data_IF_044916327402
#
_entry.id   IF_044916327402
#
_cell.length_a   1.000
_cell.length_b   1.000
_cell.length_c   1.000
_cell.angle_alpha   90.00
_cell.angle_beta   90.00
_cell.angle_gamma   90.00
#
_symmetry.space_group_name_H-M   'P 1'
#
loop_
_entity.id
_entity.type
_entity.pdbx_description
1 polymer ?
#
# COMPACT_ATOMS: atom_id res chain seq x y z
N UNK A 1 18.22 -4.86 91.35
CA UNK A 1 18.19 -5.61 90.57
C UNK A 1 16.97 -5.78 89.60
N UNK A 2 17.64 -5.44 88.79
CA UNK A 2 17.65 -6.40 87.10
C UNK A 2 16.29 -6.81 86.42
N UNK A 3 15.49 -6.83 85.65
CA UNK A 3 15.92 -6.35 84.21
C UNK A 3 14.40 -6.36 83.54
N UNK A 4 14.76 -5.62 82.16
CA UNK A 4 13.57 -5.65 81.34
C UNK A 4 12.26 -6.66 81.00
N UNK A 5 11.26 -6.48 80.42
CA UNK A 5 10.95 -7.27 78.81
C UNK A 5 9.98 -6.62 78.60
N UNK A 6 9.96 -5.63 77.62
CA UNK A 6 9.11 -4.90 76.51
C UNK A 6 9.34 -5.67 75.48
N UNK A 7 8.76 -6.43 74.94
CA UNK A 7 8.74 -7.15 73.83
C UNK A 7 7.00 -7.83 73.07
N UNK A 8 6.92 -7.56 71.88
CA UNK A 8 5.53 -8.62 71.06
C UNK A 8 4.98 -7.89 70.67
N UNK A 9 4.70 -6.08 70.18
CA UNK A 9 4.32 -5.09 69.48
C UNK A 9 4.71 -5.10 68.15
N UNK A 10 6.10 -5.65 67.96
CA UNK A 10 6.71 -5.36 66.39
C UNK A 10 6.30 -6.52 65.21
N UNK A 11 5.70 -8.03 65.89
CA UNK A 11 5.60 -9.04 64.86
C UNK A 11 4.53 -8.75 64.30
N UNK A 12 2.77 -8.13 64.50
CA UNK A 12 2.03 -8.14 63.84
C UNK A 12 1.89 -6.55 62.80
N UNK A 13 3.17 -5.34 63.05
CA UNK A 13 3.12 -4.71 61.90
C UNK A 13 3.66 -4.97 60.51
N UNK A 14 4.77 -5.90 60.72
CA UNK A 14 5.32 -6.63 59.63
C UNK A 14 4.19 -7.51 59.13
N UNK A 15 3.84 -8.20 59.50
CA UNK A 15 2.78 -9.25 58.46
C UNK A 15 1.81 -8.57 58.00
N UNK A 16 1.58 -7.24 58.57
CA UNK A 16 0.27 -6.21 58.13
C UNK A 16 1.23 -5.72 56.87
N UNK A 17 2.12 -5.37 56.77
CA UNK A 17 2.84 -4.48 55.90
C UNK A 17 2.86 -6.12 54.12
N UNK A 18 3.37 -7.15 54.62
CA UNK A 18 4.03 -7.71 53.87
C UNK A 18 2.37 -8.19 52.86
N UNK A 19 1.08 -8.59 53.56
CA UNK A 19 0.05 -8.53 52.90
C UNK A 19 -0.57 -7.65 51.79
N UNK A 20 -0.37 -6.55 52.57
CA UNK A 20 -0.86 -4.59 51.90
C UNK A 20 0.11 -5.05 50.85
N UNK A 21 1.33 -5.19 50.65
CA UNK A 21 2.17 -4.96 49.65
C UNK A 21 2.25 -6.27 48.34
N UNK A 22 1.98 -7.14 48.81
CA UNK A 22 1.05 -8.81 47.75
C UNK A 22 -0.16 -8.33 47.12
N UNK A 23 -1.09 -7.27 47.72
CA UNK A 23 -2.43 -6.86 46.81
C UNK A 23 -1.79 -5.68 45.64
N UNK A 24 -1.10 -4.90 45.82
CA UNK A 24 -0.37 -3.65 45.16
C UNK A 24 0.66 -4.45 43.81
N UNK A 25 0.43 -5.75 43.61
CA UNK A 25 1.26 -6.42 42.65
C UNK A 25 0.77 -7.60 41.73
N UNK A 26 -0.81 -6.93 41.67
CA UNK A 26 -1.19 -7.92 40.68
C UNK A 26 -1.39 -7.14 39.43
N UNK A 27 -0.38 -7.58 38.33
CA UNK A 27 -0.01 -6.85 37.28
C UNK A 27 -1.18 -6.54 36.73
N UNK A 28 -2.08 -5.72 36.80
CA UNK A 28 -3.31 -5.02 35.82
C UNK A 28 -2.97 -6.22 34.26
N UNK A 29 -3.44 -7.45 34.16
CA UNK A 29 -3.82 -7.94 33.04
C UNK A 29 -4.49 -7.02 32.07
N UNK A 30 -3.85 -6.41 31.76
CA UNK A 30 -3.93 -5.31 30.34
C UNK A 30 -3.90 -6.12 29.41
N UNK A 31 -5.32 -6.60 28.96
CA UNK A 31 -5.60 -7.06 27.76
C UNK A 31 -4.86 -5.98 26.66
N UNK A 32 -3.62 -7.09 26.21
CA UNK A 32 -3.74 -6.62 24.68
C UNK A 32 -4.91 -6.05 24.10
N UNK A 33 -5.57 -5.25 23.74
CA UNK A 33 -6.76 -4.93 22.97
C UNK A 33 -6.16 -4.76 22.07
N UNK A 34 -5.88 -5.72 20.93
CA UNK A 34 -5.25 -5.60 19.48
C UNK A 34 -5.81 -4.04 19.00
N UNK A 35 -4.49 -3.17 18.27
CA UNK A 35 -4.85 -1.90 17.66
C UNK A 35 -5.53 -1.94 16.64
N UNK A 36 -6.56 -1.22 17.02
CA UNK A 36 -7.48 -1.46 15.17
C UNK A 36 -6.68 -1.09 14.38
N UNK A 37 -7.09 -1.13 13.15
CA UNK A 37 -5.92 -1.23 11.64
C UNK A 37 -6.93 0.05 11.12
N UNK A 38 -8.30 -0.02 11.07
CA UNK A 38 -8.98 0.85 10.62
C UNK A 38 -10.35 1.28 10.81
N UNK A 39 -11.57 1.36 9.95
CA UNK A 39 -12.64 1.62 10.36
C UNK A 39 -13.41 1.58 9.73
N UNK A 40 -14.75 1.17 9.42
CA UNK A 40 -15.55 1.17 8.34
C UNK A 40 -16.12 2.62 8.91
N UNK A 41 -16.27 2.98 7.49
CA UNK A 41 -16.63 4.41 6.46
C UNK A 41 -17.80 4.68 6.31
N UNK A 42 -17.93 3.58 5.23
CA UNK A 42 -19.40 3.87 4.50
C UNK A 42 -20.09 2.38 4.53
N UNK A 43 -21.45 1.65 4.63
CA UNK A 43 -22.00 0.70 4.46
C UNK A 43 -23.22 1.25 3.72
N UNK A 44 -23.61 0.39 2.59
CA UNK A 44 -25.10 0.42 1.57
C UNK A 44 -25.24 -1.13 1.91
N UNK A 45 -26.62 -1.29 2.15
CA UNK A 45 -26.97 -2.62 2.25
C UNK A 45 -26.91 -3.48 3.51
N UNK A 46 -26.36 -4.85 3.38
CA UNK A 46 -26.18 -5.56 4.64
C UNK A 46 -24.49 -6.26 4.31
N UNK A 47 -23.76 -6.29 5.44
CA UNK A 47 -22.56 -6.91 5.99
C UNK A 47 -22.35 -7.31 7.27
N UNK A 48 -21.35 -8.93 7.62
CA UNK A 48 -20.96 -8.71 8.83
C UNK A 48 -19.29 -8.71 8.94
N UNK A 49 -19.25 -8.12 10.25
CA UNK A 49 -17.80 -8.45 10.14
C UNK A 49 -17.42 -9.54 11.64
N UNK A 50 -16.49 -10.26 11.49
CA UNK A 50 -16.39 -11.44 12.46
C UNK A 50 -14.69 -11.23 12.62
N UNK A 51 -14.70 -10.98 14.58
CA UNK A 51 -13.41 -10.34 14.57
C UNK A 51 -12.56 -11.71 15.16
N UNK A 52 -11.44 -11.71 14.60
CA UNK A 52 -10.66 -13.14 14.75
C UNK A 52 -10.40 -13.33 16.42
N UNK A 53 -9.83 -12.01 17.07
CA UNK A 53 -9.80 -12.52 18.87
C UNK A 53 -10.82 -13.13 19.18
N UNK A 54 -12.20 -12.92 18.68
CA UNK A 54 -13.08 -13.23 19.56
C UNK A 54 -13.95 -14.52 19.17
N UNK A 55 -13.77 -14.76 17.49
CA UNK A 55 -14.78 -14.98 16.52
C UNK A 55 -16.07 -14.86 16.85
N UNK A 56 -16.32 -13.42 17.26
CA UNK A 56 -17.26 -12.95 17.36
C UNK A 56 -18.20 -12.57 15.88
N UNK A 57 -19.20 -12.87 15.25
CA UNK A 57 -19.15 -12.36 14.20
C UNK A 57 -20.72 -11.70 14.66
N UNK A 58 -20.73 -10.39 14.25
CA UNK A 58 -21.80 -9.11 14.01
C UNK A 58 -21.79 -8.62 12.93
N UNK A 59 -22.76 -7.83 13.12
CA UNK A 59 -23.72 -7.07 11.48
C UNK A 59 -22.47 -6.17 11.65
N UNK A 60 -22.37 -5.55 10.32
CA UNK A 60 -21.36 -4.66 10.54
C UNK A 60 -21.49 -3.36 10.33
N UNK A 61 -21.40 -1.63 10.77
CA UNK A 61 -21.81 -0.94 11.00
C UNK A 61 -20.94 0.27 10.61
N UNK A 62 -21.24 1.39 10.07
CA UNK A 62 -20.28 2.54 10.01
C UNK A 62 -19.70 3.02 11.70
N UNK A 63 -18.43 3.06 11.47
CA UNK A 63 -17.60 3.45 12.53
C UNK A 63 -17.07 2.30 13.81
N UNK A 64 -17.56 1.15 12.72
CA UNK A 64 -17.13 -0.26 13.01
C UNK A 64 -15.35 -0.21 13.24
N UNK A 65 -15.07 -0.42 14.26
CA UNK A 65 -13.21 -0.86 14.45
C UNK A 65 -13.20 -1.94 13.60
N UNK A 66 -12.43 -1.95 13.19
CA UNK A 66 -11.77 -3.26 12.18
C UNK A 66 -10.14 -3.44 12.95
N UNK A 67 -9.99 -4.71 12.70
CA UNK A 67 -8.20 -5.38 13.47
C UNK A 67 -7.91 -6.58 12.49
N UNK A 68 -6.87 -6.74 13.24
CA UNK A 68 -6.01 -7.61 12.11
C UNK A 68 -6.59 -9.09 12.17
N UNK A 69 -6.67 -9.77 11.13
CA UNK A 69 -7.45 -10.71 10.83
C UNK A 69 -8.60 -11.03 10.63
N UNK A 70 -9.49 -9.55 10.75
CA UNK A 70 -10.92 -9.23 10.54
C UNK A 70 -11.50 -9.93 9.40
N UNK A 71 -12.55 -10.88 9.50
CA UNK A 71 -13.55 -11.22 8.31
C UNK A 71 -14.51 -10.41 8.02
N UNK A 72 -14.56 -9.67 7.00
CA UNK A 72 -15.66 -9.14 6.52
C UNK A 72 -16.43 -9.79 5.20
N UNK A 73 -18.00 -9.88 5.33
CA UNK A 73 -18.42 -10.62 4.46
C UNK A 73 -19.54 -9.74 4.35
N UNK A 74 -20.01 -9.26 2.41
CA UNK A 74 -20.95 -8.35 2.27
C UNK A 74 -22.04 -9.33 1.50
N UNK A 75 -23.76 -8.87 1.91
CA UNK A 75 -25.00 -9.43 1.27
C UNK A 75 -24.58 -9.50 -0.37
N UNK A 76 -25.46 -9.54 -1.13
CA UNK A 76 -26.35 -9.11 -2.26
C UNK A 76 -26.54 -7.15 -2.09
N UNK A 77 -26.15 -6.11 -3.22
CA UNK A 77 -26.45 -5.25 -3.43
C UNK A 77 -25.63 -4.68 -2.30
N UNK A 78 -24.65 -4.85 -1.87
CA UNK A 78 -23.89 -4.27 -1.05
C UNK A 78 -22.69 -4.25 -1.02
N UNK A 79 -22.03 -2.61 -0.07
CA UNK A 79 -20.66 -2.05 -0.28
C UNK A 79 -20.45 -1.71 1.23
N UNK A 80 -19.22 -2.01 1.57
CA UNK A 80 -18.32 -1.52 2.37
C UNK A 80 -17.16 -1.02 1.86
N UNK A 81 -17.25 0.40 2.80
CA UNK A 81 -15.94 0.73 2.46
C UNK A 81 -15.10 0.95 3.84
N UNK A 82 -14.10 0.31 3.80
CA UNK A 82 -12.68 0.54 4.97
C UNK A 82 -11.75 0.90 4.74
N UNK A 83 -11.22 2.57 6.06
CA UNK A 83 -10.42 3.38 6.20
C UNK A 83 -9.57 2.93 6.94
N UNK A 84 -8.26 2.30 6.39
CA UNK A 84 -6.93 1.77 7.25
C UNK A 84 -6.13 3.11 7.61
N UNK A 85 -6.39 3.62 8.39
CA UNK A 85 -5.11 4.78 9.02
C UNK A 85 -4.80 5.85 8.26
N UNK A 86 -5.88 6.07 7.26
CA UNK A 86 -5.12 6.52 6.51
C UNK A 86 -4.29 6.74 5.22
N UNK A 87 -3.78 5.67 5.12
CA UNK A 87 -2.71 5.12 4.04
C UNK A 87 -3.67 4.38 3.11
N UNK A 88 -4.52 3.57 3.26
CA UNK A 88 -5.49 2.61 2.18
C UNK A 88 -6.79 2.65 2.40
N UNK A 89 -7.76 2.82 1.53
CA UNK A 89 -8.87 2.54 1.45
C UNK A 89 -9.47 1.29 0.57
N UNK A 90 -10.52 0.79 1.48
CA UNK A 90 -11.18 -0.70 0.44
C UNK A 90 -12.25 -0.43 0.79
N UNK A 91 -12.45 -0.76 -0.73
CA UNK A 91 -14.06 -0.74 -1.20
C UNK A 91 -14.60 -2.07 -1.45
N UNK A 92 -15.30 -2.81 -0.38
CA UNK A 92 -15.62 -4.07 -0.64
C UNK A 92 -17.18 -4.13 -1.01
N UNK A 93 -17.82 -5.08 -2.29
CA UNK A 93 -18.51 -4.58 -3.30
C UNK A 93 -19.58 -5.78 -2.84
N UNK A 94 -20.22 -6.37 -3.42
CA UNK A 94 -21.32 -7.41 -3.19
C UNK A 94 -21.37 -8.40 -3.26
N UNK A 95 -21.61 -9.71 -2.46
CA UNK A 95 -21.06 -11.18 -2.51
C UNK A 95 -19.72 -11.20 -2.19
N UNK A 96 -19.13 -10.54 -1.46
CA UNK A 96 -17.38 -10.84 -1.30
C UNK A 96 -17.50 -11.36 0.18
N UNK A 97 -15.73 -11.74 0.36
CA UNK A 97 -15.62 -12.01 1.66
C UNK A 97 -14.05 -11.77 1.78
N UNK A 98 -13.89 -11.13 2.59
CA UNK A 98 -12.71 -10.19 2.39
C UNK A 98 -11.95 -10.55 4.25
N UNK A 99 -10.36 -10.89 4.03
CA UNK A 99 -9.60 -11.06 5.69
C UNK A 99 -8.70 -9.64 5.34
N UNK A 100 -8.56 -9.01 6.27
CA UNK A 100 -7.68 -7.89 6.11
C UNK A 100 -6.81 -7.98 7.06
N UNK A 101 -5.39 -8.60 6.97
CA UNK A 101 -4.18 -8.71 7.83
C UNK A 101 -2.97 -7.77 7.63
N UNK A 102 -2.86 -7.04 8.46
CA UNK A 102 -1.80 -5.67 8.37
C UNK A 102 -0.86 -5.71 9.23
N UNK A 103 0.60 -6.69 8.70
CA UNK A 103 1.82 -7.23 9.24
C UNK A 103 2.26 -5.69 8.85
N UNK A 104 3.36 -5.52 10.13
CA UNK A 104 4.95 -4.58 9.80
C UNK A 104 5.17 -4.71 8.20
N UNK A 105 5.06 -3.50 7.67
CA UNK A 105 5.81 -3.23 6.38
C UNK A 105 4.92 -4.07 5.54
N UNK A 106 3.76 -4.87 5.79
CA UNK A 106 3.39 -5.18 4.37
C UNK A 106 1.49 -5.54 5.07
N UNK A 107 0.71 -4.72 4.39
CA UNK A 107 -0.44 -4.60 4.47
C UNK A 107 -1.03 -5.81 3.51
N UNK A 108 -1.80 -6.62 3.96
CA UNK A 108 -2.26 -7.81 3.21
C UNK A 108 -4.08 -7.70 3.33
N UNK A 109 -4.34 -8.15 1.85
CA UNK A 109 -6.31 -8.19 2.10
C UNK A 109 -6.44 -9.33 1.33
N UNK A 110 -6.81 -10.50 1.54
CA UNK A 110 -7.53 -11.48 0.86
C UNK A 110 -8.72 -11.50 0.59
N UNK A 111 -8.96 -11.58 -1.06
CA UNK A 111 -10.21 -11.86 -1.42
C UNK A 111 -10.52 -12.84 -1.85
N UNK A 112 -11.49 -13.83 -1.19
CA UNK A 112 -11.37 -15.00 -0.96
C UNK A 112 -12.74 -15.43 -2.78
N UNK A 113 -13.68 -13.97 -2.48
CA UNK A 113 -14.56 -14.22 -3.24
C UNK A 113 -15.24 -12.73 -3.74
N UNK A 114 -15.98 -12.52 -4.60
CA UNK A 114 -16.83 -11.39 -4.83
C UNK A 114 -15.94 -9.85 -5.43
N UNK A 115 -15.75 -8.75 -5.22
CA UNK A 115 -15.58 -7.93 -5.92
C UNK A 115 -14.66 -6.68 -4.78
N UNK A 116 -13.35 -6.72 -5.16
CA UNK A 116 -12.83 -5.54 -3.99
C UNK A 116 -12.01 -4.14 -4.81
N UNK A 117 -12.34 -3.22 -4.54
CA UNK A 117 -11.12 -1.62 -4.78
C UNK A 117 -10.11 -1.59 -4.02
N UNK A 118 -8.71 -1.49 -4.37
CA UNK A 118 -8.10 -1.47 -3.05
C UNK A 118 -7.14 -0.07 -3.51
N UNK A 119 -7.72 0.78 -3.09
CA UNK A 119 -6.68 2.23 -3.24
C UNK A 119 -5.56 2.44 -1.85
N UNK A 120 -4.36 2.42 -2.74
CA UNK A 120 -3.13 3.29 -1.60
C UNK A 120 -2.94 5.00 -2.06
N UNK A 121 -3.23 5.55 -0.85
CA UNK A 121 -2.97 6.66 -1.01
C UNK A 121 -1.74 7.19 -1.48
N UNK A 122 -1.34 8.48 -1.70
CA UNK A 122 0.11 8.96 -1.88
C UNK A 122 0.42 9.15 -0.85
N UNK A 123 1.77 8.60 -0.58
CA UNK A 123 2.52 8.90 1.03
C UNK A 123 1.88 7.88 1.71
N UNK A 124 1.11 7.02 1.41
CA UNK A 124 0.20 6.23 2.67
C UNK A 124 1.31 5.15 3.01
N UNK A 125 2.09 4.56 1.81
CA UNK A 125 3.30 3.41 2.59
C UNK A 125 4.48 4.14 2.57
N UNK A 126 5.40 3.40 3.24
CA UNK A 126 6.70 3.97 4.04
C UNK A 126 7.65 3.41 2.96
N UNK A 127 8.64 3.67 2.42
CA UNK A 127 9.47 3.39 1.73
C UNK A 127 10.05 2.22 1.80
N UNK A 128 9.66 1.21 0.88
CA UNK A 128 10.04 -0.03 0.91
C UNK A 128 8.67 -1.15 1.35
N UNK A 129 7.53 -0.69 1.50
CA UNK A 129 6.53 -1.16 1.84
C UNK A 129 5.90 -1.59 0.99
N UNK A 130 4.81 -2.41 0.42
CA UNK A 130 4.32 -2.90 -0.08
C UNK A 130 2.77 -3.29 0.50
N UNK A 131 1.26 -2.63 -0.27
CA UNK A 131 0.72 -3.52 0.23
C UNK A 131 0.09 -4.69 -0.75
N UNK A 132 -0.18 -5.81 -0.66
CA UNK A 132 -0.63 -7.39 -1.12
C UNK A 132 -2.16 -7.51 -1.61
N UNK A 133 -2.39 -7.13 -2.24
CA UNK A 133 -4.03 -7.90 -2.64
C UNK A 133 -3.74 -9.06 -3.10
N UNK A 134 -4.24 -10.21 -2.59
CA UNK A 134 -4.39 -11.50 -2.58
C UNK A 134 -5.85 -11.93 -3.24
N UNK A 135 -5.78 -12.87 -4.21
CA UNK A 135 -6.88 -13.45 -4.52
C UNK A 135 -6.65 -15.15 -4.33
N UNK A 136 -7.51 -15.83 -4.41
CA UNK A 136 -6.83 -17.18 -4.43
C UNK A 136 -6.21 -17.74 -5.39
N UNK A 137 -5.84 -17.14 -6.53
CA UNK A 137 -4.35 -17.41 -7.36
C UNK A 137 -3.83 -16.59 -7.85
N UNK A 138 -3.66 -15.14 -7.34
CA UNK A 138 -2.38 -14.61 -7.87
C UNK A 138 -2.46 -13.53 -6.14
N UNK A 139 -1.16 -12.63 -6.53
CA UNK A 139 -0.83 -11.48 -5.40
C UNK A 139 -0.70 -10.59 -5.88
N UNK A 140 -0.96 -9.39 -5.84
CA UNK A 140 -1.25 -8.02 -6.21
C UNK A 140 -0.46 -6.98 -5.33
N UNK A 141 0.85 -6.92 -5.75
CA UNK A 141 1.57 -5.86 -4.72
C UNK A 141 1.72 -4.42 -5.35
N UNK A 142 1.26 -3.55 -4.45
CA UNK A 142 0.68 -2.40 -4.78
C UNK A 142 1.26 -1.49 -4.17
N UNK A 143 1.23 0.20 -4.67
CA UNK A 143 2.30 1.08 -4.25
C UNK A 143 1.99 2.29 -5.08
N UNK A 144 0.73 3.12 -4.04
CA UNK A 144 0.38 4.08 -4.45
C UNK A 144 -0.61 3.96 -5.76
N UNK A 145 -1.82 3.68 -5.52
CA UNK A 145 -2.23 3.10 -6.92
C UNK A 145 -3.54 2.47 -6.70
N UNK A 146 -4.92 2.60 -7.52
CA UNK A 146 -5.83 1.89 -6.96
C UNK A 146 -5.96 0.73 -8.34
N UNK A 147 -6.08 -0.57 -7.61
CA UNK A 147 -6.56 -1.78 -8.20
C UNK A 147 -7.70 -2.56 -7.67
N UNK A 148 -8.56 -2.84 -8.97
CA UNK A 148 -9.57 -3.31 -8.71
C UNK A 148 -9.65 -5.34 -8.89
N UNK A 149 -9.78 -6.07 -8.09
CA UNK A 149 -9.80 -7.22 -8.32
C UNK A 149 -11.11 -8.04 -8.24
N UNK A 150 -11.99 -8.65 -8.79
CA UNK A 150 -12.58 -9.84 -8.86
C UNK A 150 -12.73 -11.17 -9.02
N UNK A 151 -13.24 -11.58 -8.21
CA UNK A 151 -12.83 -13.20 -8.01
C UNK A 151 -14.11 -13.76 -8.11
N UNK A 152 -14.26 -14.78 -9.25
CA UNK A 152 -15.84 -16.04 -9.67
C UNK A 152 -15.38 -17.39 -9.70
N UNK A 153 -15.69 -17.96 -8.58
CA UNK A 153 -15.10 -19.44 -8.68
C UNK A 153 -13.42 -19.07 -8.14
N UNK A 154 -12.62 -20.06 -9.32
CA UNK A 154 -11.23 -20.26 -9.36
C UNK A 154 -10.93 -18.93 -10.43
N UNK A 155 -11.19 -18.34 -10.76
CA UNK A 155 -10.49 -17.30 -11.85
C UNK A 155 -10.25 -15.73 -11.29
N UNK A 156 -9.88 -14.91 -11.42
CA UNK A 156 -9.36 -13.90 -10.92
C UNK A 156 -9.34 -12.62 -11.97
N UNK A 157 -10.03 -11.79 -12.02
CA UNK A 157 -9.60 -10.51 -12.58
C UNK A 157 -9.12 -9.32 -11.83
N UNK A 158 -7.49 -9.08 -12.03
CA UNK A 158 -7.41 -7.81 -11.70
C UNK A 158 -7.34 -6.92 -12.80
N UNK A 159 -7.73 -5.30 -12.44
CA UNK A 159 -7.14 -4.49 -12.92
C UNK A 159 -6.73 -3.31 -12.39
N UNK A 160 -5.93 -2.52 -12.67
CA UNK A 160 -5.67 -1.17 -12.46
C UNK A 160 -6.18 0.20 -13.11
N UNK A 161 -6.32 0.70 -12.34
CA UNK A 161 -6.96 1.94 -12.66
C UNK A 161 -5.99 3.31 -12.93
N UNK A 162 -5.11 3.15 -11.43
CA UNK A 162 -4.20 4.60 -11.06
C UNK A 162 -2.97 3.92 -10.60
N UNK A 163 -1.90 4.33 -10.88
CA UNK A 163 -0.70 3.90 -10.01
C UNK A 163 0.38 5.46 -10.65
N UNK A 164 1.35 5.57 -9.48
CA UNK A 164 1.99 5.99 -8.96
C UNK A 164 3.21 5.43 -8.94
N UNK A 165 3.31 4.19 -9.03
CA UNK A 165 4.49 3.61 -8.97
C UNK A 165 4.40 2.17 -9.36
N UNK A 166 5.58 1.32 -9.95
CA UNK A 166 5.32 0.17 -10.77
C UNK A 166 4.15 -1.03 -10.01
N UNK A 167 2.83 -1.16 -10.61
CA UNK A 167 2.09 -2.44 -9.95
C UNK A 167 2.89 -3.60 -10.39
N UNK A 168 2.83 -4.73 -9.45
CA UNK A 168 3.82 -6.25 -9.59
C UNK A 168 2.32 -7.03 -9.75
N UNK A 169 2.52 -8.16 -10.56
CA UNK A 169 0.90 -9.14 -10.35
C UNK A 169 2.24 -10.72 -10.62
N UNK A 170 1.75 -11.75 -9.38
CA UNK A 170 2.54 -12.99 -9.22
C UNK A 170 1.07 -14.02 -9.15
N UNK A 171 1.59 -15.65 -9.20
CA UNK A 171 0.97 -16.43 -8.88
C UNK A 171 1.19 -16.36 -7.63
N UNK A 172 0.15 -16.73 -6.86
CA UNK A 172 -0.08 -17.26 -5.48
C UNK A 172 0.82 -18.29 -4.61
N UNK A 173 1.52 -19.56 -5.95
CA UNK A 173 2.04 -20.30 -5.59
C UNK A 173 3.42 -20.10 -5.46
N UNK A 174 3.63 -19.08 -6.56
CA UNK A 174 5.63 -18.57 -6.56
C UNK A 174 5.31 -17.02 -7.16
N UNK A 175 5.02 -16.36 -5.71
CA UNK A 175 5.38 -14.94 -4.96
C UNK A 175 6.28 -13.86 -5.89
N UNK A 176 7.75 -15.04 -6.02
CA UNK A 176 8.95 -14.66 -6.38
C UNK A 176 9.09 -14.43 -8.05
N UNK A 177 8.04 -14.72 -9.01
CA UNK A 177 7.66 -14.77 -10.30
C UNK A 177 6.74 -13.30 -10.60
N UNK A 178 7.21 -12.33 -10.13
CA UNK A 178 6.57 -10.93 -10.79
C UNK A 178 6.36 -10.48 -12.08
N UNK A 179 5.64 -9.84 -12.18
CA UNK A 179 5.21 -9.20 -13.71
C UNK A 179 4.25 -7.75 -13.46
N UNK A 180 5.29 -7.09 -14.38
CA UNK A 180 4.35 -5.70 -14.34
C UNK A 180 3.00 -5.44 -14.62
N UNK A 181 2.22 -4.78 -13.89
CA UNK A 181 0.91 -4.87 -14.60
C UNK A 181 0.37 -3.30 -14.80
N UNK A 182 0.42 -2.49 -16.14
CA UNK A 182 0.54 -1.23 -16.61
C UNK A 182 -0.65 -0.68 -15.98
N UNK A 183 -0.94 0.44 -15.74
CA UNK A 183 -2.46 1.11 -15.88
C UNK A 183 -3.07 1.11 -16.87
N UNK A 184 -4.38 0.98 -16.76
CA UNK A 184 -5.31 0.42 -17.64
C UNK A 184 -5.00 -0.46 -18.27
N UNK A 185 -4.67 -1.41 -18.24
CA UNK A 185 -4.08 -2.72 -18.16
C UNK A 185 -5.05 -3.80 -17.04
N UNK A 186 -5.13 -4.61 -17.50
CA UNK A 186 -6.67 -6.47 -17.01
C UNK A 186 -5.61 -7.65 -17.04
N UNK A 187 -5.54 -8.07 -16.34
CA UNK A 187 -5.31 -9.45 -16.48
C UNK A 187 -6.26 -10.82 -15.61
N UNK A 188 -6.56 -11.40 -16.48
CA UNK A 188 -7.08 -12.93 -16.04
C UNK A 188 -6.13 -13.96 -15.45
N UNK A 189 -6.24 -14.21 -14.47
CA UNK A 189 -5.44 -15.18 -13.64
C UNK A 189 -6.76 -16.54 -13.56
N UNK A 190 -6.39 -17.60 -13.86
CA UNK A 190 -7.84 -18.91 -13.81
C UNK A 190 -7.16 -19.84 -13.54
N UNK A 191 -7.87 -20.93 -12.74
CA UNK A 191 -7.37 -22.08 -12.03
C UNK A 191 -6.96 -22.00 -10.49
N UNK A 192 -6.97 -23.02 -10.42
CA UNK A 192 -6.97 -23.18 -8.47
C UNK A 192 -5.72 -22.56 -8.09
N UNK A 193 -5.79 -22.17 -6.58
CA UNK A 193 -4.42 -21.63 -5.89
C UNK A 193 -2.93 -22.54 -6.07
N UNK A 194 -2.99 -23.52 -6.39
CA UNK A 194 -1.50 -24.23 -6.56
C UNK A 194 -1.59 -24.77 -7.55
N UNK A 195 -1.95 -24.39 -9.03
CA UNK A 195 -2.31 -24.17 -10.23
C UNK A 195 -2.43 -23.33 -10.90
N UNK A 196 -2.47 -21.74 -10.92
CA UNK A 196 -2.74 -20.58 -11.26
C UNK A 196 -2.48 -20.71 -12.98
N UNK A 197 -2.93 -20.40 -13.65
CA UNK A 197 -2.53 -19.98 -15.14
C UNK A 197 -2.97 -18.19 -15.48
N UNK A 198 -1.46 -17.84 -15.81
CA UNK A 198 -2.24 -16.14 -16.19
C UNK A 198 -1.90 -16.23 -17.62
N UNK A 199 -3.59 -15.66 -17.89
CA UNK A 199 -3.83 -15.28 -19.16
C UNK A 199 -3.12 -13.93 -20.02
N UNK A 200 -3.27 -13.55 -20.83
CA UNK A 200 -2.72 -12.45 -21.34
C UNK A 200 -2.96 -11.16 -20.49
N UNK A 201 -1.73 -10.07 -20.27
CA UNK A 201 -2.10 -8.81 -19.57
C UNK A 201 -2.27 -7.51 -21.09
N UNK A 202 -3.40 -7.37 -21.01
CA UNK A 202 -4.12 -6.86 -21.75
C UNK A 202 -4.69 -5.32 -21.82
N UNK A 203 -4.71 -4.61 -22.79
CA UNK A 203 -5.35 -2.99 -22.17
C UNK A 203 -6.70 -3.08 -21.84
N UNK A 204 -7.20 -2.32 -20.91
CA UNK A 204 -8.79 -2.53 -21.18
C UNK A 204 -9.57 -1.72 -22.04
N UNK A 205 -10.39 -2.24 -21.80
CA UNK A 205 -11.55 -1.32 -22.77
C UNK A 205 -12.05 -0.34 -22.13
N UNK A 206 -12.42 0.93 -22.63
CA UNK A 206 -12.91 1.93 -21.76
C UNK A 206 -14.34 1.49 -20.91
N UNK A 207 -15.21 0.99 -21.70
CA UNK A 207 -16.15 1.10 -20.98
C UNK A 207 -15.72 -0.32 -19.57
N UNK A 208 -15.06 -0.97 -19.89
CA UNK A 208 -14.06 -2.12 -18.50
C UNK A 208 -13.67 -1.00 -17.58
N UNK A 209 -13.19 -0.03 -17.97
CA UNK A 209 -12.23 1.27 -17.32
C UNK A 209 -13.52 1.51 -16.58
N UNK A 210 -14.50 2.09 -16.96
CA UNK A 210 -15.71 2.84 -16.28
C UNK A 210 -16.09 2.04 -15.76
N UNK A 211 -16.38 0.60 -15.58
CA UNK A 211 -16.89 -0.49 -14.90
C UNK A 211 -16.17 -0.74 -13.39
N UNK A 212 -15.12 -0.60 -13.28
CA UNK A 212 -14.19 -0.71 -12.46
C UNK A 212 -13.97 0.85 -11.58
N UNK A 213 -14.01 1.92 -12.31
CA UNK A 213 -14.31 2.61 -11.54
C UNK A 213 -15.17 3.26 -10.49
N UNK A 214 -16.53 2.83 -11.34
CA UNK A 214 -17.67 2.49 -10.07
C UNK A 214 -17.83 1.77 -9.42
N UNK A 215 -17.10 0.72 -9.39
CA UNK A 215 -16.98 -0.24 -8.33
C UNK A 215 -15.69 0.01 -7.23
N UNK A 216 -15.32 1.33 -7.39
CA UNK A 216 -14.32 1.42 -6.36
C UNK A 216 -14.88 2.49 -5.24
N UNK A 217 -16.28 3.02 -6.06
CA UNK A 217 -16.84 4.32 -5.24
C UNK A 217 -18.26 2.95 -4.30
N UNK A 218 -18.98 4.32 -3.52
CA UNK A 218 -19.45 3.98 -2.75
C UNK A 218 -21.25 4.76 -3.38
N UNK A 219 -22.03 3.71 -3.31
CA UNK A 219 -23.39 4.82 -4.30
C UNK A 219 -23.80 5.07 -3.30
N UNK A 220 -24.78 6.22 -3.44
CA UNK A 220 -25.27 7.67 -2.94
C UNK A 220 -24.41 8.83 -2.32
N UNK A 221 -22.76 8.41 -2.15
CA UNK A 221 -22.12 9.06 -1.72
C UNK A 221 -21.62 10.46 -2.99
N UNK A 222 -21.47 11.52 -2.52
CA UNK A 222 -20.49 12.30 -3.06
C UNK A 222 -18.87 11.34 -3.79
N UNK A 223 -18.44 11.73 -4.64
CA UNK A 223 -16.96 10.77 -5.15
C UNK A 223 -16.13 11.72 -4.21
N UNK A 224 -15.83 10.74 -3.28
CA UNK A 224 -14.87 11.77 -2.10
C UNK A 224 -13.43 11.69 -2.95
N UNK A 225 -13.41 13.28 -3.29
CA UNK A 225 -12.02 13.92 -3.65
C UNK A 225 -11.18 13.86 -3.12
N UNK A 226 -10.95 12.49 -1.58
CA UNK A 226 -9.94 12.44 -0.71
C UNK A 226 -10.39 12.54 0.26
N UNK A 227 -10.44 11.74 1.20
CA UNK A 227 -9.46 11.51 2.66
C UNK A 227 -9.94 12.50 3.92
N UNK A 228 -10.24 14.10 3.90
CA UNK A 228 -9.47 14.63 5.06
C UNK A 228 -10.66 14.48 6.43
N UNK A 229 -11.67 14.24 6.39
CA UNK A 229 -12.63 14.29 7.43
C UNK A 229 -12.66 13.25 8.68
N UNK A 230 -12.30 12.00 8.39
CA UNK A 230 -12.03 10.89 9.03
C UNK A 230 -11.12 10.97 10.39
N UNK A 231 -9.76 11.86 10.28
CA UNK A 231 -8.82 11.71 10.41
C UNK A 231 -8.61 12.67 11.83
N UNK A 232 -10.14 13.25 12.22
CA UNK A 232 -9.47 14.55 13.68
C UNK A 232 -10.14 13.83 14.95
N UNK A 233 -10.42 12.65 14.92
CA UNK A 233 -11.10 12.04 16.14
C UNK A 233 -9.44 11.35 17.05
N UNK A 234 -8.74 10.39 16.53
CA UNK A 234 -7.36 10.06 17.67
C UNK A 234 -5.90 10.19 17.78
N UNK A 235 -5.56 11.26 16.77
CA UNK A 235 -4.21 11.62 16.24
C UNK A 235 -4.14 12.35 17.54
N UNK A 236 -5.24 13.21 18.70
CA UNK A 236 -4.80 13.88 20.02
C UNK A 236 -4.36 13.12 21.29
N UNK A 237 -5.34 11.92 21.29
CA UNK A 237 -5.08 11.07 22.86
C UNK A 237 -3.52 10.89 22.97
N UNK A 238 -2.84 10.35 22.09
CA UNK A 238 -1.16 10.49 22.41
C UNK A 238 -0.12 10.98 22.12
N UNK A 239 -0.55 12.61 22.22
CA UNK A 239 0.80 13.70 22.55
C UNK A 239 0.39 14.38 23.82
N UNK A 240 -0.13 13.86 25.00
CA UNK A 240 0.42 14.12 26.19
C UNK A 240 0.92 13.17 27.15
N UNK A 241 2.50 13.53 26.93
CA UNK A 241 3.22 13.18 28.04
C UNK A 241 4.60 13.97 27.75
N UNK A 242 5.61 14.44 28.56
CA UNK A 242 6.12 15.21 28.43
C UNK A 242 7.41 15.11 28.11
N UNK A 243 7.90 15.96 27.38
CA UNK A 243 9.50 16.13 26.32
C UNK A 243 10.77 16.50 27.50
N UNK A 244 10.81 15.56 28.16
CA UNK A 244 12.22 16.02 28.98
C UNK A 244 13.41 15.43 27.86
N UNK A 245 14.57 16.57 28.15
CA UNK A 245 15.75 15.87 27.27
C UNK A 245 16.28 17.00 26.26
N UNK A 246 16.36 17.60 26.26
CA UNK A 246 17.53 18.84 24.96
C UNK A 246 18.59 18.50 24.99
N UNK A 247 19.27 17.45 24.37
CA UNK A 247 21.00 17.54 24.10
C UNK A 247 21.82 18.66 23.95
N UNK A 248 22.63 19.03 25.22
CA UNK A 248 23.51 20.60 25.32
C UNK A 248 24.50 21.02 24.19
N UNK A 249 24.69 20.14 23.63
CA UNK A 249 25.45 20.23 22.03
C UNK A 249 25.08 20.73 21.08
N UNK A 250 23.64 21.03 20.52
CA UNK A 250 23.46 22.19 19.96
C UNK A 250 22.72 24.07 20.19
N UNK A 251 23.17 23.44 21.19
CA UNK A 251 23.11 25.36 21.90
C UNK A 251 24.59 25.83 21.63
N UNK A 252 25.40 25.42 22.52
CA UNK A 252 26.27 25.40 22.13
C UNK A 252 27.51 25.50 20.92
N UNK A 253 26.95 24.88 19.42
CA UNK A 253 27.52 25.16 18.15
C UNK A 253 26.55 26.68 17.74
N UNK A 254 25.90 26.60 17.81
CA UNK A 254 24.40 27.89 17.51
C UNK A 254 25.09 29.22 17.95
N UNK A 255 25.90 29.28 19.64
CA UNK A 255 26.00 30.51 19.75
C UNK A 255 27.59 30.85 19.39
N UNK A 256 28.24 29.96 18.94
CA UNK A 256 29.93 30.13 18.38
C UNK A 256 29.77 30.58 16.88
N UNK A 257 28.49 29.86 16.06
CA UNK A 257 28.86 30.91 14.96
C UNK A 257 27.70 31.99 15.21
N UNK A 258 27.08 32.42 15.86
CA UNK A 258 26.65 33.83 16.17
C UNK A 258 27.40 34.64 16.40
N UNK A 259 28.74 34.45 17.63
CA UNK A 259 29.76 35.53 17.39
C UNK A 259 31.16 35.58 16.61
N UNK A 260 30.71 34.46 15.52
CA UNK A 260 31.77 34.47 14.12
C UNK A 260 31.33 35.86 13.33
N UNK A 261 29.79 35.62 13.23
CA UNK A 261 29.28 36.54 12.49
C UNK A 261 28.98 38.15 12.99
N UNK A 262 29.27 38.37 13.83
CA UNK A 262 29.74 39.66 15.00
C UNK A 262 30.77 40.46 14.07
N UNK A 263 32.17 39.70 14.61
CA UNK A 263 33.43 40.05 14.39
C UNK A 263 33.71 40.71 12.23
N UNK A 264 32.81 39.93 12.22
CA UNK A 264 33.08 40.42 10.34
C UNK A 264 32.48 41.52 9.77
N UNK A 265 31.89 42.25 10.90
CA UNK A 265 31.15 43.86 10.48
C UNK A 265 32.02 44.89 11.02
N UNK A 266 33.18 45.05 11.58
CA UNK A 266 33.53 46.00 11.98
C UNK A 266 35.44 45.96 11.49
N UNK A 267 35.21 46.96 10.09
CA UNK A 267 36.70 46.77 9.82
C UNK A 267 36.42 47.79 8.57
N UNK A 268 36.08 49.04 9.09
CA UNK A 268 37.13 50.31 8.16
C UNK A 268 36.52 50.91 6.48
N UNK A 269 36.44 52.00 6.39
CA UNK A 269 35.75 52.50 5.28
C UNK A 269 36.83 53.34 4.44
N UNK A 270 37.18 52.65 2.97
CA UNK A 270 38.01 54.05 2.21
C UNK A 270 37.69 53.50 0.76
N UNK A 271 37.62 54.39 -0.08
CA UNK A 271 38.27 54.20 -1.55
C UNK A 271 37.04 53.31 -2.68
N UNK A 272 36.67 53.50 -3.48
CA UNK A 272 36.15 55.42 -4.73
C UNK A 272 35.86 54.51 -5.67
N UNK A 273 34.60 54.88 -5.87
CA UNK A 273 34.05 55.36 -7.53
C UNK A 273 34.51 54.67 -8.54
N UNK A 274 33.07 54.36 -9.73
CA UNK A 274 32.88 54.36 -10.84
C UNK A 274 31.75 53.40 -11.37
N UNK A 275 30.21 54.36 -11.19
CA UNK A 275 30.10 54.45 -12.88
C UNK A 275 30.40 54.16 -14.19
N UNK A 276 29.77 53.25 -15.03
CA UNK A 276 28.18 54.26 -15.75
C UNK A 276 27.81 52.52 -16.32
N UNK A 277 26.51 51.98 -16.63
CA UNK A 277 25.82 52.42 -18.00
C UNK A 277 25.92 52.06 -18.86
N UNK A 278 24.96 51.49 -19.70
CA UNK A 278 24.98 50.87 -21.12
C UNK A 278 24.36 51.23 -22.20
N UNK A 279 24.74 51.22 -23.30
CA UNK A 279 24.01 51.47 -24.51
C UNK A 279 24.53 50.38 -25.64
N UNK A 280 23.69 49.92 -26.41
CA UNK A 280 23.62 49.31 -27.42
C UNK A 280 24.71 48.87 -28.65
N UNK A 281 24.69 47.77 -29.49
CA UNK A 281 25.20 48.12 -30.63
C UNK A 281 24.18 46.96 -31.43
N UNK A 282 23.51 47.16 -32.81
CA UNK A 282 23.04 46.64 -33.45
C UNK A 282 24.34 45.84 -34.66
N UNK A 283 23.87 45.31 -35.34
CA UNK A 283 23.84 44.85 -36.96
C UNK A 283 25.22 44.27 -36.86
N UNK A 284 25.42 43.03 -38.46
CA UNK A 284 24.40 42.57 -39.30
C UNK A 284 24.41 41.57 -40.08
N UNK A 285 24.18 41.10 -40.88
CA UNK A 285 24.15 40.27 -42.32
C UNK A 285 24.56 38.84 -41.81
N UNK A 286 23.28 37.22 -42.42
CA UNK A 286 22.60 37.45 -43.78
C UNK A 286 22.93 36.72 -44.71
N UNK A 287 22.51 35.61 -45.11
CA UNK A 287 22.94 34.79 -46.25
C UNK A 287 24.22 33.67 -46.37
N UNK A 288 24.01 32.19 -45.99
CA UNK A 288 22.98 31.41 -47.54
C UNK A 288 23.88 29.65 -47.18
N UNK A 289 22.55 28.97 -46.92
CA UNK A 289 22.31 27.87 -47.74
C UNK A 289 22.53 26.95 -47.97
N UNK A 290 22.62 25.86 -48.29
CA UNK A 290 23.32 24.59 -48.37
C UNK A 290 23.55 23.55 -49.64
N UNK A 291 24.67 22.69 -49.78
CA UNK A 291 24.25 22.19 -51.08
C UNK A 291 24.68 20.98 -50.59
N UNK A 292 24.18 19.44 -50.79
CA UNK A 292 23.79 18.96 -52.05
C UNK A 292 24.58 18.03 -52.12
N UNK A 293 24.11 16.17 -51.82
CA UNK A 293 24.32 15.53 -53.31
C UNK A 293 26.04 14.90 -53.04
N UNK A 294 25.72 13.39 -52.96
CA UNK A 294 26.14 12.31 -54.12
C UNK A 294 25.17 10.74 -53.77
N UNK A 295 25.09 10.14 -54.74
CA UNK A 295 23.99 9.19 -54.73
C UNK A 295 25.36 7.97 -54.77
N UNK A 296 24.85 6.46 -54.63
CA UNK A 296 25.43 5.80 -55.42
C UNK A 296 24.93 4.44 -55.15
N UNK A 297 23.67 3.70 -56.32
CA UNK A 297 22.77 2.59 -55.77
C UNK A 297 24.08 0.71 -56.13
N UNK A 298 23.19 0.13 -55.50
CA UNK A 298 23.05 -1.06 -56.43
C UNK A 298 22.31 -2.44 -56.05
N UNK A 299 21.56 -2.88 -56.50
CA UNK A 299 20.48 -3.74 -56.70
C UNK A 299 21.19 -4.92 -56.59
N UNK A 300 20.38 -6.00 -55.65
CA UNK A 300 19.87 -7.34 -56.64
C UNK A 300 18.84 -8.17 -55.78
N UNK A 301 17.86 -9.07 -56.78
CA UNK A 301 16.80 -9.44 -56.16
C UNK A 301 16.65 -10.98 -55.99
N UNK A 302 16.41 -12.39 -56.11
CA UNK A 302 15.79 -13.23 -55.20
C UNK A 302 16.85 -14.83 -55.70
N UNK A 303 17.13 -15.30 -55.58
CA UNK A 303 16.92 -16.77 -55.60
C UNK A 303 16.18 -18.34 -55.29
N UNK A 304 15.37 -18.46 -55.91
CA UNK A 304 14.81 -19.76 -55.31
C UNK A 304 15.73 -21.27 -55.49
N UNK A 305 15.49 -22.45 -54.87
CA UNK A 305 15.56 -23.40 -55.09
C UNK A 305 15.63 -24.85 -54.38
N UNK A 306 14.56 -25.70 -54.66
CA UNK A 306 13.76 -26.81 -54.20
C UNK A 306 15.62 -27.93 -53.81
N UNK A 307 15.00 -28.27 -52.57
CA UNK A 307 15.45 -29.64 -53.14
C UNK A 307 14.14 -30.65 -52.20
N UNK A 308 13.51 -31.71 -53.08
CA UNK A 308 12.89 -33.02 -52.76
C UNK A 308 13.90 -34.14 -52.20
N UNK A 309 13.19 -35.10 -51.47
CA UNK A 309 13.80 -36.78 -51.31
C UNK A 309 12.92 -37.20 -50.14
N UNK A 310 12.03 -38.00 -49.89
CA UNK A 310 11.67 -39.19 -50.26
C UNK A 310 12.15 -39.92 -49.51
N UNK A 311 11.58 -40.81 -49.42
CA UNK A 311 12.18 -42.72 -48.54
C UNK A 311 11.62 -42.59 -47.08
N UNK A 312 10.98 -43.42 -46.30
CA UNK A 312 10.28 -44.75 -46.86
C UNK A 312 9.97 -44.82 -45.40
N UNK A 313 9.00 -46.30 -45.48
CA UNK A 313 8.60 -47.30 -44.66
C UNK A 313 7.72 -47.20 -43.33
N UNK A 314 6.45 -47.16 -43.52
CA UNK A 314 6.27 -48.78 -44.16
C UNK A 314 4.83 -49.44 -42.87
N UNK A 315 4.05 -50.51 -43.13
CA UNK A 315 3.04 -51.26 -43.31
C UNK A 315 2.87 -51.50 -41.65
N UNK A 316 1.74 -52.14 -41.05
CA UNK A 316 0.66 -52.91 -40.93
C UNK A 316 -0.22 -52.08 -39.89
N UNK A 317 -1.71 -51.89 -40.28
CA UNK A 317 -2.77 -53.02 -40.33
C UNK A 317 -2.90 -54.10 -38.91
N UNK A 318 -3.67 -53.94 -38.25
CA UNK A 318 -4.60 -54.94 -37.52
C UNK A 318 -5.85 -54.39 -36.49
N UNK A 319 -7.18 -54.20 -36.77
CA UNK A 319 -8.08 -55.23 -36.84
C UNK A 319 -8.27 -56.03 -36.09
N UNK A 320 -9.60 -55.59 -35.30
CA UNK A 320 -10.56 -56.46 -34.78
C UNK A 320 -11.17 -55.37 -34.02
N UNK A 321 -12.68 -54.62 -34.34
CA UNK A 321 -13.90 -55.80 -34.19
C UNK A 321 -14.12 -56.49 -32.55
N UNK A 322 -14.62 -56.46 -31.73
CA UNK A 322 -15.75 -56.07 -31.37
C UNK A 322 -16.24 -55.07 -30.49
#
# INVERSE_FOLDING_TARGET
MVWHCVCGRASFVRHAAVVVSLLIALPSLAHAQSQPIGAIAALVGEGTITHAVRAERAPAKVRDQVYVRDRIETAQRSVIRVLMGGRVTITIRERSIVTITDDPMRTRVDLESGTLAFKVHEGGLRAGEVAELLTPNTITGIRGSLVVAEVSGSDSDVTVLEAHRPITIAPRSNSTQTTQLPVGHTVRVSGPPHAPRFGQIRRALRERLSYVADLAEVPGRPRDGGQERAFTHDARAAHVAPQLGAHPSARAEMLQRQRSAVVERRGDPAASRRRAHPEDRDDAVRRARPDERDDTVRRARPDERDDAVDRSGGTRRFGARR
#
